data_IF_351172606253
#
_entry.id   IF_351172606253
#
_cell.length_a   1.000
_cell.length_b   1.000
_cell.length_c   1.000
_cell.angle_alpha   90.00
_cell.angle_beta   90.00
_cell.angle_gamma   90.00
#
_symmetry.space_group_name_H-M   'P 1'
#
loop_
_entity.id
_entity.type
_entity.pdbx_description
1 polymer ?
#
# COMPACT_ATOMS: atom_id res chain seq x y z
N UNK A 1 0.69 -6.21 0.46
CA UNK A 1 -0.52 -5.73 -0.26
C UNK A 1 -0.78 -5.69 -1.33
N UNK A 2 0.57 -5.19 -2.36
CA UNK A 2 0.62 -4.93 -3.53
C UNK A 2 0.91 -6.30 -4.46
N UNK A 3 1.47 -7.70 -4.03
CA UNK A 3 1.48 -8.68 -4.45
C UNK A 3 0.46 -9.25 -5.28
N UNK A 4 0.14 -9.33 -6.39
CA UNK A 4 -0.90 -10.24 -7.16
C UNK A 4 -1.08 -11.09 -7.19
N UNK A 5 -1.68 -11.97 -6.05
CA UNK A 5 -1.91 -13.53 -5.91
C UNK A 5 -2.85 -14.52 -5.57
N UNK A 6 -4.22 -12.98 -5.37
CA UNK A 6 -5.72 -13.66 -5.26
C UNK A 6 -6.15 -13.55 -6.90
N UNK A 7 -7.04 -14.51 -6.89
CA UNK A 7 -6.99 -15.24 -7.93
C UNK A 7 -8.96 -14.34 -8.15
N UNK A 8 -9.12 -13.82 -9.43
CA UNK A 8 -10.34 -13.47 -9.42
C UNK A 8 -11.11 -14.32 -10.88
N UNK A 9 -12.31 -13.98 -10.71
CA UNK A 9 -13.84 -14.74 -11.40
C UNK A 9 -12.99 -14.82 -13.02
N UNK A 10 -12.20 -14.12 -13.72
CA UNK A 10 -11.84 -14.21 -14.47
C UNK A 10 -10.85 -14.83 -15.56
N UNK A 11 -10.23 -15.36 -13.77
CA UNK A 11 -8.74 -16.06 -13.99
C UNK A 11 -7.00 -14.85 -13.94
N UNK A 12 -7.59 -13.94 -13.99
CA UNK A 12 -6.15 -13.38 -13.43
C UNK A 12 -6.00 -12.91 -12.06
N UNK A 13 -4.89 -12.18 -11.83
CA UNK A 13 -4.39 -11.94 -10.23
C UNK A 13 -4.43 -10.74 -10.10
N UNK A 14 -5.05 -10.45 -8.81
CA UNK A 14 -5.22 -9.26 -8.18
C UNK A 14 -4.20 -9.42 -7.00
N UNK A 15 -4.05 -8.00 -6.37
CA UNK A 15 -3.34 -7.49 -4.64
C UNK A 15 -4.72 -7.47 -4.08
N UNK A 16 -4.53 -7.77 -2.70
CA UNK A 16 -5.46 -7.39 -1.67
C UNK A 16 -5.90 -5.70 -1.68
N UNK A 17 -5.24 -4.87 -2.38
CA UNK A 17 -5.22 -3.64 -2.43
C UNK A 17 -6.55 -3.61 -3.19
N UNK A 18 -6.26 -4.27 -4.74
CA UNK A 18 -7.04 -3.71 -5.74
C UNK A 18 -8.61 -4.46 -5.58
N UNK A 19 -8.29 -5.72 -4.78
CA UNK A 19 -9.32 -6.57 -4.16
C UNK A 19 -10.45 -6.16 -3.33
N UNK A 20 -9.63 -4.83 -2.54
CA UNK A 20 -10.18 -4.36 -1.57
C UNK A 20 -11.03 -3.08 -2.52
N UNK A 21 -10.32 -2.02 -3.67
CA UNK A 21 -10.91 -1.14 -3.70
C UNK A 21 -12.01 -1.42 -4.88
N UNK A 22 -12.29 -2.79 -5.96
CA UNK A 22 -12.80 -3.81 -6.81
C UNK A 22 -14.16 -3.70 -5.66
N UNK A 23 -14.11 -4.12 -4.24
CA UNK A 23 -15.27 -4.36 -3.42
C UNK A 23 -15.79 -3.68 -3.32
N UNK A 24 -15.12 -2.19 -2.55
CA UNK A 24 -15.50 -0.75 -2.32
C UNK A 24 -16.48 -0.42 -3.17
N UNK A 25 -16.02 -0.70 -4.88
CA UNK A 25 -17.23 0.33 -5.65
C UNK A 25 -18.07 -0.98 -5.95
N UNK A 26 -17.95 -2.32 -5.98
CA UNK A 26 -18.90 -3.59 -6.20
C UNK A 26 -20.28 -2.81 -4.93
N UNK A 27 -20.07 -2.26 -4.46
CA UNK A 27 -20.87 -1.95 -3.02
C UNK A 27 -21.39 -0.94 -2.94
N UNK A 28 -20.57 0.35 -2.99
CA UNK A 28 -20.90 1.86 -3.63
C UNK A 28 -20.03 2.20 -5.10
N UNK A 29 -21.03 1.91 -6.56
CA UNK A 29 -20.07 2.57 -7.14
C UNK A 29 -19.88 4.16 -6.90
N UNK A 30 -20.49 4.71 -6.15
CA UNK A 30 -20.26 6.26 -6.01
C UNK A 30 -19.19 6.88 -5.10
N UNK A 31 -18.46 5.64 -4.41
CA UNK A 31 -17.64 5.83 -3.43
C UNK A 31 -16.16 5.94 -3.77
N UNK A 32 -15.55 7.69 -3.72
CA UNK A 32 -14.49 8.16 -3.53
C UNK A 32 -13.25 7.73 -3.14
N UNK A 33 -12.80 6.86 -3.27
CA UNK A 33 -11.43 6.37 -2.82
C UNK A 33 -10.13 7.15 -2.77
N UNK A 34 -9.57 7.53 -1.35
CA UNK A 34 -8.70 8.41 -1.22
C UNK A 34 -7.97 7.29 -0.40
N UNK A 35 -6.59 6.71 -0.59
CA UNK A 35 -5.59 6.59 -0.20
C UNK A 35 -4.47 6.66 0.44
N UNK A 36 -4.06 6.80 1.95
CA UNK A 36 -3.15 7.16 2.59
C UNK A 36 -1.90 6.47 2.35
N UNK A 37 -0.99 7.06 1.23
CA UNK A 37 0.26 6.47 1.10
C UNK A 37 1.29 7.04 1.36
N UNK A 38 2.59 6.03 1.42
CA UNK A 38 3.75 6.77 1.55
C UNK A 38 4.73 6.80 0.03
N UNK A 39 5.61 7.66 -0.33
CA UNK A 39 5.93 8.13 -1.32
C UNK A 39 6.82 6.60 -2.48
N UNK A 40 7.13 5.96 -1.70
CA UNK A 40 6.89 4.46 -2.37
C UNK A 40 6.08 3.33 -2.86
N UNK A 41 5.14 3.59 -1.80
CA UNK A 41 3.98 3.06 -2.67
C UNK A 41 2.90 3.97 -3.46
N UNK A 42 3.14 4.81 -3.64
CA UNK A 42 2.30 5.88 -4.32
C UNK A 42 2.26 5.22 -5.40
N UNK A 43 3.53 4.83 -6.39
CA UNK A 43 3.72 4.34 -7.78
C UNK A 43 3.23 2.88 -7.81
N UNK A 44 3.38 2.07 -7.47
CA UNK A 44 2.67 0.91 -7.25
C UNK A 44 1.11 1.43 -7.38
N UNK A 45 0.68 2.18 -6.24
CA UNK A 45 -1.19 2.27 -6.32
C UNK A 45 -1.48 3.07 -7.84
N UNK A 46 -0.44 4.14 -8.13
CA UNK A 46 -0.65 4.43 -9.56
C UNK A 46 -0.73 3.34 -10.53
N UNK A 47 0.36 2.84 -10.63
CA UNK A 47 0.29 1.58 -11.71
C UNK A 47 -0.83 0.20 -11.36
N UNK A 48 -1.32 -0.03 -10.57
CA UNK A 48 -1.94 -0.94 -10.47
C UNK A 48 -3.49 -0.40 -10.29
N UNK A 49 -4.17 1.11 -9.88
CA UNK A 49 -5.05 1.71 -10.12
C UNK A 49 -5.60 2.56 -10.88
N UNK A 50 -4.31 3.10 -11.71
CA UNK A 50 -4.41 4.38 -12.34
C UNK A 50 -5.09 5.59 -11.90
N UNK A 51 -6.21 6.25 -12.45
CA UNK A 51 -6.72 7.20 -11.90
C UNK A 51 -8.47 7.26 -10.98
N UNK A 52 -8.05 6.03 -10.94
CA UNK A 52 -9.56 5.34 -10.42
C UNK A 52 -9.07 5.56 -8.78
N UNK A 53 -8.37 5.88 -7.90
CA UNK A 53 -8.43 6.30 -6.98
C UNK A 53 -7.55 7.22 -6.34
N UNK A 54 -7.57 8.28 -5.26
CA UNK A 54 -6.76 9.58 -5.20
C UNK A 54 -5.89 8.97 -4.35
N UNK A 55 -4.92 9.69 -3.99
CA UNK A 55 -3.49 9.57 -3.24
C UNK A 55 -2.91 11.01 -2.22
N UNK A 56 -3.74 10.37 -0.99
CA UNK A 56 -3.29 11.63 0.26
C UNK A 56 -1.38 10.72 0.40
N UNK A 57 -1.03 11.65 0.01
CA UNK A 57 1.13 11.05 0.38
C UNK A 57 1.21 11.76 1.90
N UNK A 58 1.57 10.35 2.41
CA UNK A 58 2.14 10.59 3.75
C UNK A 58 3.66 10.56 3.57
N UNK A 59 4.19 11.95 4.34
CA UNK A 59 5.58 12.19 4.42
C UNK A 59 6.59 11.33 4.88
N UNK A 60 6.11 10.38 5.87
CA UNK A 60 6.82 9.47 6.61
C UNK A 60 5.91 8.44 7.40
N UNK A 61 6.45 7.12 7.32
CA UNK A 61 4.96 6.19 7.85
C UNK A 61 5.29 7.09 9.56
N UNK A 62 4.09 6.54 9.90
CA UNK A 62 3.32 7.10 11.27
C UNK A 62 2.35 6.60 11.79
N UNK A 63 1.71 5.96 13.01
CA UNK A 63 0.47 5.54 13.45
C UNK A 63 -0.61 6.26 12.71
N UNK A 64 -2.13 5.43 13.09
CA UNK A 64 -3.00 5.47 11.83
C UNK A 64 -4.23 6.88 12.41
N UNK A 65 -3.50 7.38 13.68
CA UNK A 65 -4.15 8.53 13.88
C UNK A 65 -3.53 9.77 13.04
N UNK A 66 -2.19 9.86 13.53
CA UNK A 66 -1.34 11.17 12.50
C UNK A 66 -1.96 10.97 11.00
N UNK A 67 -2.05 9.66 10.15
CA UNK A 67 -2.28 9.37 8.78
C UNK A 67 -3.71 9.67 8.80
N UNK A 68 -5.01 9.65 10.04
CA UNK A 68 -6.41 9.30 9.20
C UNK A 68 -6.39 11.34 9.59
N UNK A 69 -5.56 11.90 10.57
CA UNK A 69 -5.86 12.94 10.40
C UNK A 69 -5.26 14.17 9.03
N UNK A 70 -4.00 13.86 8.54
CA UNK A 70 -3.71 14.05 7.58
C UNK A 70 -4.81 13.42 6.20
N UNK A 71 -5.04 12.63 6.18
CA UNK A 71 -6.24 12.25 5.45
C UNK A 71 -7.46 13.07 5.49
N UNK A 72 -8.12 13.23 6.50
CA UNK A 72 -8.81 14.45 6.50
C UNK A 72 -9.15 16.38 6.45
N UNK A 73 -7.40 16.22 6.73
CA UNK A 73 -7.64 17.26 6.30
C UNK A 73 -6.96 17.67 4.93
N UNK A 74 -6.22 16.63 4.00
CA UNK A 74 -6.37 16.49 2.66
C UNK A 74 -7.85 16.49 1.83
N UNK A 75 -8.54 15.95 2.32
CA UNK A 75 -10.02 15.83 1.79
C UNK A 75 -10.91 16.62 1.93
N UNK A 76 -10.80 18.12 3.30
CA UNK A 76 -11.30 19.43 3.31
C UNK A 76 -10.45 19.89 2.58
N UNK A 77 -9.20 20.27 2.54
CA UNK A 77 -8.39 21.49 2.45
C UNK A 77 -7.88 21.45 0.69
N UNK A 78 -7.57 20.28 0.08
CA UNK A 78 -7.00 19.54 -1.80
C UNK A 78 -8.51 19.38 -2.29
N UNK A 79 -9.16 18.42 -1.51
CA UNK A 79 -10.11 17.88 -2.50
C UNK A 79 -11.74 19.12 -1.81
N UNK A 80 -11.99 19.79 -1.28
CA UNK A 80 -12.53 20.45 -0.88
C UNK A 80 -13.86 19.97 -0.55
N UNK A 81 -13.97 18.66 0.26
CA UNK A 81 -14.81 18.33 0.54
C UNK A 81 -15.51 19.33 2.31
N UNK A 82 -16.55 19.34 1.89
CA UNK A 82 -17.55 20.16 3.55
C UNK A 82 -16.97 19.13 4.63
N UNK A 83 -16.97 19.78 5.82
CA UNK A 83 -16.40 19.56 7.20
C UNK A 83 -17.72 18.55 7.79
N UNK A 84 -18.83 18.65 7.06
CA UNK A 84 -19.93 17.75 7.71
C UNK A 84 -20.16 16.80 6.25
N UNK A 85 -19.08 16.24 5.88
CA UNK A 85 -19.13 14.94 5.11
C UNK A 85 -18.80 13.94 5.34
N UNK A 86 -18.89 12.57 5.57
CA UNK A 86 -18.94 10.93 5.98
C UNK A 86 -17.69 10.64 5.37
N UNK A 87 -16.81 10.04 6.27
CA UNK A 87 -15.55 9.22 5.47
C UNK A 87 -15.70 8.11 6.79
N UNK A 88 -15.20 7.00 5.75
CA UNK A 88 -14.97 6.07 6.81
C UNK A 88 -13.25 5.58 5.78
N UNK A 89 -12.72 5.12 7.28
CA UNK A 89 -11.46 4.73 7.04
C UNK A 89 -11.44 3.04 7.47
N UNK A 90 -11.33 2.65 6.55
CA UNK A 90 -10.00 1.02 6.59
C UNK A 90 -9.16 0.59 6.25
N UNK A 91 -8.80 -0.53 6.92
CA UNK A 91 -7.30 -1.14 6.24
C UNK A 91 -7.45 -1.73 5.07
N UNK A 92 -6.36 -2.12 4.33
CA UNK A 92 -6.22 -2.68 3.26
C UNK A 92 -5.94 -4.37 3.27
N UNK A 93 -5.57 -4.34 4.63
CA UNK A 93 -4.94 -5.89 5.09
C UNK A 93 -6.20 -7.16 5.45
N UNK A 94 -7.13 -6.96 5.15
CA UNK A 94 -8.18 -7.40 5.60
C UNK A 94 -8.97 -8.39 4.69
N UNK A 95 -8.82 -9.54 4.42
CA UNK A 95 -9.70 -10.42 3.67
C UNK A 95 -10.99 -11.04 3.94
N UNK A 96 -12.17 -10.65 3.11
CA UNK A 96 -13.78 -10.23 3.56
C UNK A 96 -14.17 -10.43 2.34
N UNK A 97 -15.63 -10.63 2.47
CA UNK A 97 -16.56 -10.68 1.62
C UNK A 97 -17.41 -9.09 1.10
N UNK A 98 -18.08 -8.85 0.08
CA UNK A 98 -18.50 -7.67 0.37
C UNK A 98 -19.36 -7.27 0.97
N UNK A 99 -20.13 -8.01 1.84
CA UNK A 99 -20.98 -7.64 3.26
C UNK A 99 -20.14 -7.02 4.32
N UNK A 100 -18.94 -7.11 4.41
CA UNK A 100 -17.64 -6.29 5.33
C UNK A 100 -17.91 -5.11 4.90
N UNK A 101 -18.16 -4.69 3.51
CA UNK A 101 -18.31 -3.25 2.98
C UNK A 101 -19.29 -2.80 2.81
N UNK A 102 -20.68 -3.22 3.02
CA UNK A 102 -22.13 -3.32 3.28
C UNK A 102 -22.31 -2.72 4.92
N UNK A 103 -21.56 -3.72 5.67
CA UNK A 103 -21.47 -3.20 6.98
C UNK A 103 -20.64 -1.54 7.19
N UNK A 104 -20.06 -1.49 6.25
CA UNK A 104 -19.05 0.09 5.97
C UNK A 104 -20.31 1.21 5.86
N UNK A 105 -20.85 0.79 4.67
CA UNK A 105 -22.01 1.91 4.82
C UNK A 105 -23.06 1.79 5.93
N UNK A 106 -23.36 1.22 6.42
CA UNK A 106 -24.27 0.79 7.66
C UNK A 106 -23.66 1.67 8.93
N UNK A 107 -22.03 1.96 9.12
CA UNK A 107 -21.51 2.66 9.87
C UNK A 107 -21.91 4.50 9.11
N UNK A 108 -21.39 4.41 8.17
CA UNK A 108 -21.45 5.61 7.25
C UNK A 108 -22.97 5.90 7.78
N UNK A 109 -24.26 5.44 7.44
CA UNK A 109 -25.33 6.05 8.00
C UNK A 109 -25.98 6.51 9.31
N UNK A 110 -24.95 6.16 10.25
CA UNK A 110 -24.82 6.28 11.76
C UNK A 110 -24.38 7.77 11.37
N UNK A 111 -23.35 7.57 11.31
CA UNK A 111 -22.62 9.43 11.20
C UNK A 111 -23.91 10.13 10.45
N UNK A 112 -24.04 9.83 9.63
CA UNK A 112 -25.00 10.62 8.56
C UNK A 112 -26.42 11.23 9.44
N UNK A 113 -26.87 10.42 10.07
CA UNK A 113 -28.00 11.05 10.87
C UNK A 113 -27.58 11.33 12.50
N UNK A 114 -26.48 11.23 12.48
CA UNK A 114 -26.10 11.97 13.56
C UNK A 114 -26.49 11.20 14.99
N UNK A 115 -26.37 10.12 14.94
CA UNK A 115 -26.46 8.83 16.13
C UNK A 115 -25.07 9.05 16.50
N UNK A 116 -24.43 9.00 16.39
CA UNK A 116 -23.19 9.02 16.96
C UNK A 116 -21.61 10.23 16.07
N UNK A 117 -20.98 10.41 17.21
CA UNK A 117 -19.59 10.56 16.51
C UNK A 117 -18.73 9.86 15.46
N UNK A 118 -18.51 8.53 16.49
CA UNK A 118 -17.91 7.94 15.60
C UNK A 118 -18.63 6.62 16.07
N UNK A 119 -18.35 5.91 14.34
CA UNK A 119 -18.71 4.24 14.49
C UNK A 119 -17.97 3.40 14.61
N UNK A 120 -17.70 2.51 14.75
CA UNK A 120 -16.59 1.01 14.85
C UNK A 120 -17.50 -0.24 14.23
N UNK A 121 -16.51 -0.98 13.80
CA UNK A 121 -16.96 -2.12 13.17
C UNK A 121 -16.05 -3.66 14.39
N UNK A 122 -17.07 -3.99 14.33
CA UNK A 122 -17.05 -5.02 15.44
C UNK A 122 -16.69 -6.26 14.96
N UNK A 123 -15.93 -6.86 14.84
CA UNK A 123 -15.80 -8.23 14.62
C UNK A 123 -15.94 -9.60 15.60
N UNK A 124 -16.56 -10.60 15.32
CA UNK A 124 -16.90 -11.83 16.30
C UNK A 124 -15.43 -12.50 16.43
N UNK A 125 -15.30 -12.21 17.51
CA UNK A 125 -13.69 -13.03 18.25
C UNK A 125 -13.61 -14.63 17.89
N UNK A 126 -13.02 -14.89 17.26
CA UNK A 126 -12.52 -16.59 17.10
C UNK A 126 -12.00 -17.13 18.49
N UNK A 127 -11.12 -16.11 19.11
CA UNK A 127 -10.60 -16.34 20.36
C UNK A 127 -9.49 -15.27 20.75
N UNK A 128 -9.30 -15.22 22.00
CA UNK A 128 -8.24 -14.18 22.63
C UNK A 128 -6.86 -14.13 22.06
N UNK A 129 -7.07 -12.88 21.26
CA UNK A 129 -5.48 -12.14 20.57
C UNK A 129 -5.39 -11.21 21.67
N UNK A 130 -3.92 -10.73 21.20
CA UNK A 130 -2.98 -9.52 21.72
C UNK A 130 -2.89 -8.69 20.63
N UNK A 131 -3.20 -8.82 19.60
CA UNK A 131 -2.99 -8.18 18.38
C UNK A 131 -4.08 -7.17 18.37
N UNK A 132 -4.94 -7.42 18.60
CA UNK A 132 -6.66 -6.26 18.47
C UNK A 132 -6.95 -5.62 19.61
N UNK A 133 -7.23 -4.51 19.18
CA UNK A 133 -8.47 -4.08 20.27
C UNK A 133 -9.64 -4.74 20.45
N UNK A 134 -10.52 -4.37 21.63
CA UNK A 134 -11.55 -5.20 21.94
C UNK A 134 -12.65 -3.98 22.67
N UNK A 135 -13.91 -4.18 21.76
CA UNK A 135 -14.82 -3.22 22.12
C UNK A 135 -15.94 -4.03 22.47
N UNK A 136 -16.45 -3.87 24.08
CA UNK A 136 -17.25 -4.39 25.01
C UNK A 136 -18.66 -3.74 24.43
N UNK A 137 -19.74 -3.83 23.86
CA UNK A 137 -20.68 -3.05 23.43
C UNK A 137 -21.71 -3.36 24.65
N UNK A 138 -22.78 -2.25 24.63
CA UNK A 138 -23.89 -2.00 25.86
C UNK A 138 -25.06 -3.41 25.93
N UNK A 139 -25.40 -3.96 24.35
CA UNK A 139 -26.14 -5.45 24.55
C UNK A 139 -25.55 -6.10 23.09
N UNK A 140 -26.09 -7.26 22.78
CA UNK A 140 -26.09 -8.01 21.64
C UNK A 140 -26.49 -7.53 20.17
N UNK A 141 -27.04 -6.16 19.87
CA UNK A 141 -27.78 -6.16 18.78
C UNK A 141 -26.47 -6.00 17.97
N UNK A 142 -27.11 -5.86 16.71
CA UNK A 142 -26.75 -5.73 15.15
C UNK A 142 -25.90 -4.22 15.33
N UNK A 143 -26.74 -3.26 15.44
CA UNK A 143 -26.36 -2.08 16.07
C UNK A 143 -26.03 -1.62 17.65
N UNK A 144 -25.02 -1.53 18.47
CA UNK A 144 -25.27 -1.18 19.75
C UNK A 144 -24.63 0.10 19.89
N UNK A 145 -24.43 0.68 21.48
CA UNK A 145 -23.48 1.77 22.10
C UNK A 145 -22.30 0.85 22.63
N UNK A 146 -21.36 1.45 22.95
CA UNK A 146 -19.84 1.29 23.06
C UNK A 146 -20.03 1.34 24.60
N UNK A 147 -19.60 0.41 25.48
CA UNK A 147 -19.93 0.40 26.91
C UNK A 147 -18.11 0.93 27.48
N UNK A 148 -17.32 0.00 26.64
CA UNK A 148 -16.03 0.32 26.95
C UNK A 148 -14.98 -0.44 25.57
N UNK A 149 -13.79 0.09 25.75
CA UNK A 149 -12.77 0.21 24.37
C UNK A 149 -11.83 -0.59 25.20
N UNK A 150 -11.00 -1.41 24.93
CA UNK A 150 -9.62 -1.39 25.28
C UNK A 150 -8.39 -2.15 24.20
N UNK A 151 -7.45 -1.05 23.83
CA UNK A 151 -6.38 -1.29 22.58
C UNK A 151 -5.49 -2.62 23.60
N UNK A 152 -5.31 -3.45 22.86
CA UNK A 152 -4.23 -4.70 22.48
C UNK A 152 -4.14 -5.51 24.13
N UNK A 153 -5.29 -5.72 25.25
CA UNK A 153 -5.24 -6.24 26.04
C UNK A 153 -3.93 -7.43 26.07
N UNK A 154 -3.41 -7.81 27.34
CA UNK A 154 -3.13 -9.14 27.84
C UNK A 154 -4.23 -10.45 27.56
N UNK A 155 -3.46 -11.48 26.77
CA UNK A 155 -4.31 -12.79 26.77
C UNK A 155 -5.62 -12.89 27.59
N UNK A 156 -4.90 -12.63 29.31
CA UNK A 156 -6.15 -12.89 29.89
C UNK A 156 -6.87 -12.18 30.43
N UNK A 157 -6.75 -10.88 29.62
CA UNK A 157 -8.07 -10.08 29.84
C UNK A 157 -8.26 -10.16 28.50
N UNK A 158 -8.09 -10.47 27.32
CA UNK A 158 -8.79 -10.92 26.24
C UNK A 158 -9.56 -11.85 26.41
N UNK A 159 -9.70 -12.72 26.94
CA UNK A 159 -10.60 -13.43 27.33
C UNK A 159 -11.71 -13.46 28.15
N UNK A 160 -11.61 -12.13 29.01
CA UNK A 160 -12.44 -11.70 30.21
C UNK A 160 -13.23 -11.10 29.07
N UNK A 161 -12.63 -10.06 28.02
CA UNK A 161 -13.23 -9.12 27.50
C UNK A 161 -14.52 -10.25 26.43
N UNK A 162 -14.12 -11.03 26.02
CA UNK A 162 -14.82 -12.21 25.26
C UNK A 162 -15.89 -12.81 26.10
N UNK A 163 -15.54 -13.20 27.01
CA UNK A 163 -16.59 -13.69 27.95
C UNK A 163 -17.76 -12.48 28.58
N UNK A 164 -17.55 -11.41 28.34
CA UNK A 164 -18.29 -9.90 28.63
C UNK A 164 -19.17 -9.74 27.16
N UNK A 165 -18.88 -10.45 26.04
CA UNK A 165 -19.57 -10.54 24.44
C UNK A 165 -18.46 -9.45 23.77
N UNK A 166 -17.02 -8.74 24.11
CA UNK A 166 -16.41 -8.37 23.25
C UNK A 166 -16.83 -8.73 21.98
N UNK A 167 -16.05 -7.60 21.42
CA UNK A 167 -16.08 -8.09 19.43
C UNK A 167 -14.59 -7.53 19.42
N UNK A 168 -14.12 -8.17 18.61
CA UNK A 168 -12.28 -7.09 18.14
C UNK A 168 -12.59 -6.15 17.16
N UNK A 169 -12.11 -5.11 17.36
CA UNK A 169 -11.93 -3.52 16.91
C UNK A 169 -11.38 -4.09 15.31
N UNK A 170 -12.19 -4.22 14.10
CA UNK A 170 -11.47 -4.35 12.76
C UNK A 170 -10.64 -2.97 12.61
N UNK A 171 -10.55 -2.28 12.93
CA UNK A 171 -9.41 -1.11 12.76
C UNK A 171 -10.49 0.14 11.62
N UNK A 172 -11.49 -0.16 10.97
CA UNK A 172 -12.37 0.53 10.63
C UNK A 172 -13.16 1.24 11.27
N UNK A 173 -13.59 2.99 10.75
CA UNK A 173 -13.26 4.11 11.84
C UNK A 173 -14.57 4.78 10.62
N UNK A 174 -16.25 5.32 10.86
CA UNK A 174 -17.25 6.30 10.32
C UNK A 174 -16.96 7.64 10.74
N UNK A 175 -16.86 8.92 10.74
CA UNK A 175 -16.61 10.18 11.31
C UNK A 175 -17.00 10.86 10.30
N UNK A 176 -17.30 12.05 10.76
CA UNK A 176 -17.29 13.58 9.89
C UNK A 176 -15.79 14.05 10.23
N UNK A 177 -15.37 14.68 8.94
CA UNK A 177 -14.08 15.13 8.96
C UNK A 177 -13.71 15.80 9.62
N UNK A 178 -15.00 16.97 9.81
CA UNK A 178 -14.73 18.11 11.00
C UNK A 178 -14.60 17.58 12.41
N UNK A 179 -15.19 16.49 12.93
CA UNK A 179 -15.36 16.31 13.93
C UNK A 179 -13.72 15.67 14.20
N UNK A 180 -13.30 14.84 13.19
CA UNK A 180 -11.49 14.02 13.63
C UNK A 180 -10.97 15.39 13.73
N UNK A 181 -11.07 16.62 12.78
CA UNK A 181 -9.95 17.46 12.60
C UNK A 181 -10.01 18.41 13.92
N UNK A 182 -11.40 18.50 14.34
CA UNK A 182 -11.35 19.29 15.83
C UNK A 182 -10.86 18.17 17.27
N UNK A 183 -10.95 17.18 16.74
CA UNK A 183 -10.44 16.08 17.90
C UNK A 183 -8.84 16.27 17.83
N UNK A 184 -8.14 16.20 16.57
CA UNK A 184 -6.82 16.78 16.37
C UNK A 184 -6.25 17.63 16.81
N UNK A 185 -6.84 18.90 16.73
CA UNK A 185 -6.47 20.16 17.51
C UNK A 185 -6.55 19.96 18.75
N UNK A 186 -7.06 18.77 19.39
CA UNK A 186 -6.22 19.16 21.01
C UNK A 186 -5.04 18.29 21.12
N UNK A 187 -4.46 17.74 20.92
CA UNK A 187 -2.76 16.87 20.21
C UNK A 187 -2.14 17.73 19.31
N UNK A 188 -2.44 18.04 18.09
CA UNK A 188 -1.84 18.75 17.10
C UNK A 188 -1.93 19.80 17.17
N UNK A 189 -1.34 21.18 16.66
CA UNK A 189 -1.49 22.14 16.25
C UNK A 189 -1.06 22.74 15.22
N UNK A 190 -2.01 22.66 14.03
CA UNK A 190 -2.35 22.39 12.54
C UNK A 190 -2.88 23.79 12.15
N UNK A 191 -2.73 24.62 11.11
CA UNK A 191 -4.17 25.18 10.45
C UNK A 191 -4.77 25.12 9.28
N UNK A 192 -3.93 24.17 8.61
CA UNK A 192 -4.08 23.34 7.21
C UNK A 192 -3.71 22.31 6.54
N UNK A 193 -4.03 21.56 5.26
CA UNK A 193 -3.08 20.26 4.87
C UNK A 193 -1.30 20.44 4.94
N UNK A 194 -1.13 21.94 4.74
CA UNK A 194 0.23 22.19 3.87
C UNK A 194 1.16 22.65 5.64
N UNK A 195 0.31 22.89 6.37
CA UNK A 195 1.12 23.26 7.82
C UNK A 195 0.87 21.82 8.21
N UNK A 196 -0.17 20.72 8.41
CA UNK A 196 0.30 19.76 8.68
C UNK A 196 1.18 18.62 8.03
N UNK A 197 1.27 18.51 6.76
CA UNK A 197 1.85 17.90 5.83
C UNK A 197 3.60 18.41 6.30
N UNK A 198 3.82 19.94 6.53
CA UNK A 198 5.60 20.52 6.80
C UNK A 198 5.86 19.75 7.92
N UNK A 199 4.42 19.55 9.00
CA UNK A 199 5.51 19.07 10.31
C UNK A 199 5.20 17.81 10.79
N UNK A 200 4.81 17.20 9.95
CA UNK A 200 4.75 15.28 9.75
C UNK A 200 5.13 14.99 10.66
N UNK A 201 6.37 15.18 10.40
CA UNK A 201 7.93 13.95 11.18
C UNK A 201 7.96 14.19 12.40
N UNK A 202 7.53 15.45 12.77
CA UNK A 202 7.77 15.87 14.27
C UNK A 202 6.45 15.25 15.05
N UNK A 203 5.05 14.64 14.73
CA UNK A 203 3.99 14.38 15.20
C UNK A 203 4.32 13.74 16.14
N UNK A 204 3.67 13.02 17.29
CA UNK A 204 3.91 11.59 17.77
C UNK A 204 3.00 10.60 17.05
N UNK A 205 3.49 9.57 17.03
CA UNK A 205 3.23 7.78 16.73
C UNK A 205 2.12 7.64 17.33
N UNK A 206 0.96 7.81 17.77
CA UNK A 206 -0.11 7.18 18.53
C UNK A 206 -0.81 6.49 17.73
N UNK A 207 -1.79 5.53 17.87
CA UNK A 207 -2.75 4.72 17.22
C UNK A 207 -4.42 5.62 17.41
N UNK A 208 -5.05 5.56 16.47
CA UNK A 208 -6.11 6.29 16.29
C UNK A 208 -6.98 5.83 17.23
N UNK A 209 -7.26 4.42 17.99
CA UNK A 209 -7.57 4.10 19.27
C UNK A 209 -7.07 4.72 20.75
N UNK A 210 -6.47 5.00 21.17
CA UNK A 210 -5.81 5.31 21.79
C UNK A 210 -6.10 7.34 21.72
N UNK A 211 -5.72 8.21 20.87
CA UNK A 211 -6.04 9.29 20.76
C UNK A 211 -7.76 9.82 20.93
N UNK A 212 -8.50 9.21 19.67
CA UNK A 212 -9.94 9.12 19.83
C UNK A 212 -11.11 7.96 20.31
N UNK A 213 -10.50 6.65 20.26
CA UNK A 213 -11.65 5.87 20.32
C UNK A 213 -11.54 5.97 21.99
N UNK A 214 -10.40 5.69 22.80
CA UNK A 214 -10.21 5.86 23.93
C UNK A 214 -11.38 6.57 24.88
N UNK A 215 -11.28 7.95 24.13
CA UNK A 215 -11.65 8.77 25.17
C UNK A 215 -13.23 9.61 24.41
N UNK A 216 -14.19 8.97 23.39
CA UNK A 216 -15.24 9.22 22.82
C UNK A 216 -16.43 8.68 23.98
N UNK A 217 -17.33 9.06 24.12
CA UNK A 217 -18.22 8.80 24.59
C UNK A 217 -19.59 8.19 24.10
N UNK A 218 -19.70 9.24 22.34
CA UNK A 218 -20.87 9.04 21.78
C UNK A 218 -19.93 7.85 20.52
N UNK A 219 -20.00 6.68 20.81
CA UNK A 219 -19.57 6.00 20.10
C UNK A 219 -20.88 5.16 19.76
N UNK A 220 -21.31 4.67 18.26
CA UNK A 220 -21.72 3.43 17.63
C UNK A 220 -20.94 2.04 17.06
N UNK A 221 -21.22 0.66 17.64
CA UNK A 221 -20.57 -0.01 16.90
C UNK A 221 -21.69 -1.32 16.29
N UNK A 222 -21.16 -1.45 14.94
CA UNK A 222 -22.11 -2.30 13.91
C UNK A 222 -21.40 -3.58 13.93
N UNK A 223 -22.04 -4.56 14.49
CA UNK A 223 -21.68 -6.36 14.45
C UNK A 223 -21.15 -6.88 13.26
N UNK A 224 -20.31 -7.37 12.78
CA UNK A 224 -19.74 -7.98 11.40
C UNK A 224 -19.69 -9.74 12.17
N UNK A 225 -20.69 -10.37 11.15
CA UNK A 225 -20.34 -11.59 11.55
C UNK A 225 -20.27 -12.19 10.36
N UNK A 226 -19.42 -11.77 9.67
CA UNK A 226 -19.20 -12.97 8.16
C UNK A 226 -17.56 -12.87 8.75
N UNK A 227 -17.12 -13.60 7.49
CA UNK A 227 -15.83 -14.22 7.60
C UNK A 227 -14.55 -12.99 7.41
N UNK A 228 -13.60 -12.89 8.21
CA UNK A 228 -13.02 -11.70 8.47
C UNK A 228 -11.15 -12.80 8.57
N UNK A 229 -10.56 -11.99 7.52
CA UNK A 229 -8.96 -12.60 8.10
C UNK A 229 -8.22 -11.50 8.17
N UNK A 230 -7.24 -11.41 8.90
CA UNK A 230 -5.89 -10.12 8.61
C UNK A 230 -5.11 -10.99 7.83
N UNK A 231 -4.59 -10.81 6.47
CA UNK A 231 -3.73 -11.47 5.26
C UNK A 231 -2.15 -10.40 5.53
N UNK A 232 -1.70 -9.70 6.73
CA UNK A 232 -0.56 -8.80 6.48
C UNK A 232 0.65 -9.87 6.65
N UNK A 233 0.88 -10.96 6.92
CA UNK A 233 1.85 -12.19 6.69
C UNK A 233 1.76 -12.92 5.83
N UNK A 234 2.89 -13.50 5.73
CA UNK A 234 2.96 -14.51 4.43
C UNK A 234 1.90 -16.22 4.77
N UNK A 235 2.00 -16.39 6.11
CA UNK A 235 1.57 -17.72 6.77
C UNK A 235 -0.14 -17.16 6.47
N UNK A 236 -0.70 -16.04 6.43
CA UNK A 236 -2.18 -15.97 6.32
C UNK A 236 -2.41 -15.76 4.59
N UNK A 237 -1.68 -14.57 4.27
CA UNK A 237 -1.65 -14.57 2.75
C UNK A 237 -1.58 -15.86 1.84
N UNK A 238 -0.63 -16.60 2.07
CA UNK A 238 -0.23 -18.20 1.62
C UNK A 238 -1.62 -18.92 1.78
N UNK A 239 -2.17 -18.66 2.84
CA UNK A 239 -3.77 -19.56 2.91
C UNK A 239 -4.83 -19.26 1.80
N UNK A 240 -4.60 -17.87 1.15
CA UNK A 240 -5.76 -17.66 0.39
C UNK A 240 -5.78 -17.68 -1.05
N UNK A 241 -4.58 -18.28 -1.35
CA UNK A 241 -3.76 -18.74 -2.29
C UNK A 241 -4.61 -20.11 -3.07
N UNK A 242 -5.51 -20.32 -4.31
CA UNK A 242 -5.76 -20.83 -4.52
C UNK A 242 -5.02 -21.94 -5.59
N UNK A 243 -3.76 -21.24 -6.04
CA UNK A 243 -3.18 -22.54 -6.61
C UNK A 243 -1.53 -22.94 -5.46
N UNK A 244 -0.62 -23.56 -5.86
CA UNK A 244 0.43 -24.19 -5.05
C UNK A 244 1.46 -22.88 -5.94
N UNK A 245 1.33 -23.06 -6.61
CA UNK A 245 2.58 -21.73 -7.74
C UNK A 245 1.92 -20.91 -8.59
N UNK A 246 2.46 -19.46 -9.27
CA UNK A 246 1.97 -18.72 -9.54
C UNK A 246 3.37 -18.08 -9.93
N UNK A 247 3.41 -17.92 -11.28
CA UNK A 247 4.87 -17.86 -11.89
C UNK A 247 5.74 -19.02 -12.76
N UNK A 248 6.79 -18.85 -12.78
CA UNK A 248 7.74 -20.04 -12.98
C UNK A 248 7.66 -20.98 -12.29
N UNK A 249 7.08 -21.71 -11.93
CA UNK A 249 7.54 -22.94 -10.96
C UNK A 249 7.05 -24.78 -11.13
N UNK A 250 8.51 -25.20 -10.93
CA UNK A 250 8.19 -26.22 -10.83
C UNK A 250 8.13 -27.11 -9.54
N UNK A 251 7.67 -27.95 -9.01
CA UNK A 251 7.84 -28.84 -7.84
C UNK A 251 7.07 -30.11 -7.85
N UNK A 252 8.12 -31.21 -7.43
CA UNK A 252 7.84 -32.73 -7.10
C UNK A 252 6.67 -32.44 -6.76
N UNK A 253 6.38 -34.54 -6.85
CA UNK A 253 5.08 -35.07 -5.61
C UNK A 253 5.64 -35.03 -4.37
N UNK A 254 6.84 -34.80 -3.78
CA UNK A 254 7.36 -34.84 -2.40
C UNK A 254 6.81 -33.37 -1.61
N UNK A 255 6.89 -32.49 -2.48
CA UNK A 255 6.57 -31.58 -2.00
C UNK A 255 4.94 -31.30 -1.16
N UNK A 256 4.84 -30.82 0.39
CA UNK A 256 3.65 -30.83 1.13
C UNK A 256 3.25 -29.46 1.17
N UNK A 257 2.23 -28.75 1.71
CA UNK A 257 1.94 -27.64 2.04
C UNK A 257 2.71 -26.70 1.22
N UNK A 258 3.29 -25.97 0.03
CA UNK A 258 3.61 -25.27 -0.27
C UNK A 258 3.46 -24.01 -0.93
N UNK A 259 3.87 -22.99 -0.81
CA UNK A 259 3.10 -21.89 -1.60
C UNK A 259 4.73 -21.37 -2.68
N UNK A 260 4.36 -21.53 -3.47
CA UNK A 260 5.37 -20.93 -4.67
C UNK A 260 4.86 -19.49 -5.50
N UNK A 261 5.80 -18.23 -4.91
CA UNK A 261 5.31 -16.98 -6.11
C UNK A 261 6.41 -16.78 -6.61
N UNK A 262 6.40 -16.80 -7.84
CA UNK A 262 7.73 -15.95 -8.48
C UNK A 262 7.57 -14.90 -9.57
N UNK A 263 8.07 -14.13 -9.45
CA UNK A 263 7.66 -12.72 -10.15
C UNK A 263 8.45 -12.21 -11.03
N UNK A 264 9.83 -13.47 -11.13
CA UNK A 264 11.19 -13.44 -12.19
C UNK A 264 11.02 -14.37 -13.20
N UNK A 265 11.42 -13.51 -14.26
CA UNK A 265 11.07 -14.49 -15.31
C UNK A 265 12.52 -16.00 -15.44
N UNK A 266 12.93 -16.09 -14.34
CA UNK A 266 13.84 -17.57 -13.86
C UNK A 266 12.90 -18.36 -13.51
N UNK A 267 13.22 -20.06 -13.28
CA UNK A 267 12.19 -21.27 -13.58
C UNK A 267 12.53 -21.18 -11.86
N UNK A 268 11.67 -21.76 -11.57
CA UNK A 268 11.98 -22.11 -9.77
C UNK A 268 11.86 -23.82 -9.68
N UNK A 269 12.48 -24.16 -9.22
CA UNK A 269 12.56 -26.07 -8.91
C UNK A 269 12.34 -26.30 -7.54
N UNK A 270 10.97 -26.36 -6.48
CA UNK A 270 10.82 -26.62 -5.51
C UNK A 270 10.96 -28.63 -5.24
N UNK A 271 11.95 -29.52 -4.78
CA UNK A 271 11.99 -30.84 -4.55
C UNK A 271 11.57 -31.10 -2.75
N UNK A 272 10.91 -31.65 -2.58
CA UNK A 272 10.85 -32.60 -1.16
C UNK A 272 10.48 -31.23 -0.01
N UNK A 273 10.46 -30.17 -0.35
CA UNK A 273 10.09 -29.41 1.13
C UNK A 273 8.37 -29.08 0.89
N UNK A 274 8.35 -28.97 2.47
CA UNK A 274 7.19 -29.50 3.47
C UNK A 274 6.65 -27.86 4.64
N UNK A 275 5.68 -27.49 4.42
CA UNK A 275 5.04 -26.34 4.73
C UNK A 275 6.24 -25.36 4.55
N UNK A 276 6.48 -24.79 3.70
CA UNK A 276 7.29 -24.37 3.59
C UNK A 276 6.72 -22.77 2.26
N UNK A 277 7.33 -21.62 2.44
CA UNK A 277 6.64 -20.11 1.52
C UNK A 277 7.95 -19.99 0.72
N UNK A 278 7.83 -19.91 -0.67
CA UNK A 278 9.11 -19.48 -1.54
C UNK A 278 8.55 -18.11 -2.53
N UNK A 279 9.04 -17.02 -2.26
CA UNK A 279 9.20 -15.91 -2.83
C UNK A 279 10.18 -15.25 -3.52
N UNK A 280 10.36 -15.16 -4.85
CA UNK A 280 10.96 -14.51 -5.33
C UNK A 280 10.58 -13.39 -6.33
N UNK A 281 11.10 -12.22 -6.39
CA UNK A 281 11.09 -10.89 -7.19
C UNK A 281 12.10 -10.08 -7.06
N UNK A 282 12.67 -9.44 -7.76
CA UNK A 282 13.67 -8.35 -8.24
C UNK A 282 14.09 -7.77 -6.70
N UNK A 283 13.18 -7.62 -5.86
CA UNK A 283 13.91 -7.22 -4.30
C UNK A 283 14.57 -8.06 -3.28
N UNK A 284 14.87 -9.46 -3.86
CA UNK A 284 15.32 -10.50 -2.96
C UNK A 284 14.17 -12.10 -3.37
N UNK A 285 14.87 -12.94 -2.49
CA UNK A 285 14.22 -14.10 -2.43
C UNK A 285 14.15 -14.72 -0.95
N UNK A 286 12.72 -15.19 -0.66
CA UNK A 286 12.54 -15.83 0.33
C UNK A 286 12.10 -17.09 0.40
N UNK A 287 13.18 -17.71 1.20
CA UNK A 287 12.43 -19.24 1.45
C UNK A 287 12.31 -19.77 3.33
N UNK A 288 10.95 -19.67 3.61
CA UNK A 288 10.62 -19.93 4.83
C UNK A 288 9.72 -21.03 4.98
N UNK A 289 9.96 -21.69 6.50
CA UNK A 289 8.64 -22.41 6.75
C UNK A 289 7.82 -21.42 6.81
N UNK A 290 6.36 -21.81 6.67
CA UNK A 290 5.47 -21.07 6.57
C UNK A 290 4.86 -20.28 8.10
N UNK A 291 4.93 -21.33 8.92
CA UNK A 291 4.53 -20.40 10.29
C UNK A 291 5.34 -19.62 11.20
N UNK A 292 6.93 -20.04 10.40
CA UNK A 292 8.22 -18.47 10.71
C UNK A 292 7.80 -17.63 10.17
N UNK A 293 7.08 -17.71 8.72
CA UNK A 293 7.02 -16.75 7.62
C UNK A 293 6.38 -15.08 8.40
N UNK A 294 5.66 -15.57 9.57
CA UNK A 294 5.15 -14.25 10.52
C UNK A 294 5.79 -13.17 10.64
N UNK A 295 7.14 -14.46 11.07
CA UNK A 295 8.10 -13.49 11.88
C UNK A 295 9.31 -12.75 11.09
N UNK A 296 9.46 -12.51 9.86
CA UNK A 296 10.34 -11.68 8.95
C UNK A 296 10.98 -10.78 9.17
N UNK A 297 10.23 -9.96 9.68
CA UNK A 297 10.18 -8.15 9.51
C UNK A 297 11.53 -8.08 9.72
N UNK A 298 11.67 -8.18 11.34
CA UNK A 298 13.35 -7.87 11.70
C UNK A 298 14.48 -8.17 11.40
N UNK A 299 14.47 -9.27 10.39
CA UNK A 299 14.97 -10.19 10.00
C UNK A 299 15.69 -9.08 8.22
N UNK A 300 14.50 -8.54 7.73
CA UNK A 300 14.40 -7.90 6.18
C UNK A 300 15.22 -6.69 6.74
N UNK A 301 14.77 -5.76 7.96
CA UNK A 301 15.18 -4.63 8.53
C UNK A 301 16.34 -4.27 8.80
N UNK A 302 17.64 -6.09 8.89
CA UNK A 302 18.75 -6.15 8.64
C UNK A 302 19.66 -6.47 7.56
N UNK A 303 18.48 -6.23 6.41
CA UNK A 303 19.34 -6.60 5.14
C UNK A 303 19.77 -5.55 3.98
N UNK A 304 20.64 -5.45 4.14
CA UNK A 304 21.58 -3.99 3.29
C UNK A 304 20.80 -4.41 2.11
N UNK A 305 20.05 -3.36 1.33
CA UNK A 305 19.19 -3.44 0.52
C UNK A 305 19.60 -2.21 -0.72
N UNK A 306 20.04 -2.66 -1.69
CA UNK A 306 20.53 -2.34 -2.67
C UNK A 306 18.96 -2.33 -3.67
N UNK A 307 18.67 -1.43 -4.45
CA UNK A 307 17.19 -1.21 -5.18
C UNK A 307 17.39 -1.97 -6.09
N UNK A 308 16.92 -3.11 -6.49
CA UNK A 308 16.81 -3.82 -7.89
C UNK A 308 15.72 -3.55 -8.73
N UNK A 309 14.80 -3.31 -8.01
CA UNK A 309 13.59 -3.01 -8.27
C UNK A 309 12.86 -1.50 -8.06
N UNK A 310 12.38 -1.02 -9.13
CA UNK A 310 11.08 -0.10 -8.03
C UNK A 310 10.19 0.47 -9.35
N UNK A 311 8.77 0.69 -8.73
CA UNK A 311 8.07 1.41 -9.94
C UNK A 311 7.45 2.42 -9.56
N UNK A 312 8.05 3.50 -10.59
CA UNK A 312 7.65 5.12 -10.84
C UNK A 312 6.59 5.40 -11.23
N UNK A 313 6.02 6.57 -11.09
CA UNK A 313 4.75 7.57 -11.67
C UNK A 313 5.20 7.10 -13.27
N UNK A 314 6.06 6.63 -13.52
CA UNK A 314 6.10 7.00 -15.41
C UNK A 314 6.45 5.32 -15.91
N UNK A 315 5.99 4.40 -15.26
CA UNK A 315 6.16 3.12 -15.23
C UNK A 315 7.34 2.25 -14.47
N UNK A 316 8.35 1.72 -15.07
CA UNK A 316 8.82 0.69 -13.71
C UNK A 316 10.79 0.72 -14.33
N UNK A 317 11.41 0.11 -12.81
CA UNK A 317 12.74 -0.09 -13.66
C UNK A 317 13.42 -1.21 -12.79
N UNK A 318 14.19 -1.89 -13.74
CA UNK A 318 14.47 -3.05 -12.73
C UNK A 318 16.33 -3.24 -13.48
N UNK A 319 17.25 -3.46 -12.43
CA UNK A 319 18.57 -3.15 -12.47
C UNK A 319 18.48 -4.78 -13.40
N UNK A 320 19.75 -4.88 -13.82
CA UNK A 320 20.35 -6.10 -14.93
C UNK A 320 21.41 -6.92 -14.25
N UNK A 321 22.56 -5.66 -14.19
CA UNK A 321 23.67 -5.52 -14.11
C UNK A 321 24.37 -4.77 -12.92
N UNK A 322 25.16 -5.56 -12.15
CA UNK A 322 25.90 -3.81 -11.57
C UNK A 322 27.22 -4.55 -11.22
N UNK A 323 28.05 -3.73 -11.96
CA UNK A 323 29.76 -3.46 -11.96
C UNK A 323 30.35 -2.53 -10.77
N UNK A 324 31.70 -2.37 -10.92
CA UNK A 324 32.49 -1.56 -10.04
C UNK A 324 32.25 0.03 -10.44
N UNK A 325 32.45 0.34 -11.83
CA UNK A 325 31.98 1.34 -12.38
C UNK A 325 30.61 1.25 -13.56
N UNK A 326 29.69 0.13 -13.82
CA UNK A 326 28.68 0.11 -14.51
C UNK A 326 27.42 -0.12 -13.39
N UNK A 327 26.30 0.72 -13.76
CA UNK A 327 25.10 -0.14 -13.89
C UNK A 327 24.10 0.02 -14.71
N UNK A 328 23.82 -1.33 -15.10
CA UNK A 328 22.62 -1.75 -16.25
C UNK A 328 21.46 -1.49 -15.78
N UNK A 329 20.67 -0.89 -16.67
CA UNK A 329 19.35 -0.75 -15.93
C UNK A 329 18.24 -0.80 -17.47
N UNK A 330 17.34 -2.25 -17.14
CA UNK A 330 15.99 -2.05 -18.16
C UNK A 330 14.62 -1.14 -17.13
N UNK A 331 14.32 0.10 -17.97
CA UNK A 331 13.36 0.79 -17.84
C UNK A 331 12.27 0.72 -18.73
N UNK A 332 11.13 0.31 -17.83
CA UNK A 332 9.45 0.35 -19.12
C UNK A 332 8.60 1.55 -18.40
N UNK A 333 8.42 2.30 -19.84
CA UNK A 333 7.59 3.56 -19.58
C UNK A 333 6.00 3.10 -19.87
N UNK A 334 5.02 3.79 -19.43
CA UNK A 334 3.77 3.25 -19.80
C UNK A 334 3.41 4.36 -20.74
N UNK A 335 2.73 4.52 -21.61
CA UNK A 335 2.41 5.11 -22.98
C UNK A 335 1.55 6.77 -22.01
N UNK A 336 2.28 7.66 -22.80
CA UNK A 336 1.93 8.94 -21.97
C UNK A 336 2.58 9.65 -20.98
N UNK A 337 3.48 8.47 -20.36
CA UNK A 337 4.04 9.31 -19.15
C UNK A 337 5.33 9.71 -20.26
N UNK A 338 5.98 10.26 -18.96
CA UNK A 338 7.48 10.41 -19.12
C UNK A 338 8.63 10.71 -17.97
N UNK A 339 9.74 10.21 -17.96
CA UNK A 339 10.89 10.55 -17.33
C UNK A 339 10.72 12.38 -16.35
N UNK A 340 11.73 12.23 -15.51
CA UNK A 340 11.52 13.67 -14.93
C UNK A 340 12.94 14.03 -15.90
N UNK A 341 12.69 15.37 -16.92
CA UNK A 341 13.75 16.34 -17.28
C UNK A 341 14.88 16.14 -15.80
N UNK A 342 16.14 15.77 -16.12
CA UNK A 342 17.20 15.63 -15.32
C UNK A 342 18.59 15.66 -15.52
N UNK A 343 19.67 15.46 -15.07
CA UNK A 343 21.44 15.18 -15.31
C UNK A 343 21.80 14.47 -14.12
N UNK A 344 23.10 14.12 -14.28
CA UNK A 344 24.06 12.92 -13.71
C UNK A 344 24.82 14.13 -13.61
N UNK A 345 25.96 14.31 -12.69
CA UNK A 345 27.21 14.82 -12.28
C UNK A 345 28.33 13.75 -12.81
N UNK A 346 28.52 12.82 -12.39
CA UNK A 346 29.11 12.08 -11.73
C UNK A 346 29.05 10.65 -12.83
N UNK A 347 28.20 10.25 -13.90
CA UNK A 347 27.96 9.44 -14.81
C UNK A 347 27.63 9.54 -15.97
N UNK A 348 28.06 8.96 -17.12
CA UNK A 348 27.51 9.12 -18.48
C UNK A 348 26.50 8.00 -18.56
N UNK A 349 25.26 8.20 -19.22
CA UNK A 349 23.81 7.17 -19.66
C UNK A 349 24.16 6.71 -21.19
N UNK A 350 23.92 5.85 -21.53
CA UNK A 350 23.59 5.14 -22.50
C UNK A 350 22.22 4.46 -23.22
N UNK A 351 21.58 5.10 -23.59
CA UNK A 351 20.10 4.49 -23.67
C UNK A 351 20.13 3.46 -25.01
N UNK A 352 19.63 2.41 -25.29
CA UNK A 352 18.98 1.53 -26.10
C UNK A 352 17.33 1.16 -25.95
N UNK A 353 17.09 1.78 -27.04
CA UNK A 353 15.68 1.63 -27.60
C UNK A 353 15.28 0.37 -27.49
N UNK A 354 14.40 -1.11 -26.78
CA UNK A 354 14.84 -2.61 -27.39
C UNK A 354 13.23 -1.79 -27.88
N UNK A 355 11.74 -1.55 -27.94
CA UNK A 355 10.61 -1.54 -27.96
C UNK A 355 9.80 -0.37 -28.19
N UNK A 356 8.87 -0.37 -28.39
CA UNK A 356 8.02 1.01 -28.44
C UNK A 356 8.47 2.05 -29.30
N UNK A 357 7.77 3.33 -29.15
CA UNK A 357 8.12 4.72 -29.82
C UNK A 357 8.02 5.78 -29.10
N UNK A 358 8.72 6.57 -29.11
CA UNK A 358 8.64 8.17 -28.07
C UNK A 358 9.13 9.40 -28.82
N UNK A 359 10.18 9.92 -27.52
CA UNK A 359 10.79 11.26 -27.51
C UNK A 359 11.89 11.49 -26.71
N UNK A 360 13.24 11.27 -27.08
CA UNK A 360 13.83 11.84 -26.02
C UNK A 360 14.19 13.65 -26.26
N UNK A 361 14.71 14.24 -25.24
CA UNK A 361 14.68 15.49 -24.73
C UNK A 361 16.11 15.56 -24.24
N UNK A 362 17.25 15.88 -24.96
CA UNK A 362 18.82 15.89 -25.03
C UNK A 362 19.44 17.53 -24.68
N UNK A 363 19.32 18.00 -23.42
CA UNK A 363 19.96 19.59 -23.92
C UNK A 363 18.51 20.31 -24.22
N UNK A 364 17.56 20.19 -24.56
CA UNK A 364 16.63 20.89 -24.80
C UNK A 364 16.35 20.30 -26.67
N UNK A 365 16.94 19.34 -27.14
CA UNK A 365 16.62 19.31 -28.02
C UNK A 365 15.91 17.59 -28.55
N UNK A 366 14.96 17.72 -29.20
CA UNK A 366 13.81 16.48 -29.10
C UNK A 366 13.92 15.75 -30.14
N UNK A 367 13.97 14.43 -30.13
CA UNK A 367 14.19 13.76 -31.36
C UNK A 367 13.32 12.47 -30.82
N UNK A 368 12.62 12.02 -31.89
CA UNK A 368 11.59 10.57 -32.14
C UNK A 368 12.46 9.40 -31.87
N UNK A 369 12.42 8.38 -30.97
CA UNK A 369 13.07 7.21 -30.63
C UNK A 369 12.12 6.07 -30.97
N UNK A 370 12.61 4.91 -31.79
CA UNK A 370 12.34 3.86 -32.07
C UNK A 370 13.14 2.60 -31.95
N UNK A 371 12.94 1.08 -31.77
CA UNK A 371 13.40 0.01 -31.71
C UNK A 371 15.24 0.06 -32.24
N UNK A 372 16.61 -0.15 -31.66
CA UNK A 372 17.28 0.05 -32.21
C UNK A 372 17.92 0.93 -32.52
N UNK A 373 17.58 2.40 -31.58
CA UNK A 373 17.71 4.14 -31.58
C UNK A 373 18.97 4.00 -30.26
N UNK A 374 20.07 4.58 -30.59
CA UNK A 374 21.21 4.69 -29.09
C UNK A 374 21.44 6.05 -29.06
N UNK A 375 21.26 6.69 -27.42
CA UNK A 375 21.18 7.18 -27.38
C UNK A 375 22.45 7.73 -26.11
N UNK A 376 23.44 8.28 -26.45
CA UNK A 376 24.74 8.51 -25.10
C UNK A 376 24.57 10.04 -24.98
N UNK A 377 24.79 10.00 -23.26
CA UNK A 377 24.90 11.43 -22.50
C UNK A 377 25.69 11.58 -21.83
N UNK A 378 26.84 12.73 -21.90
CA UNK A 378 27.60 12.30 -21.12
C UNK A 378 27.25 13.13 -19.96
N UNK A 379 28.54 13.32 -18.91
CA UNK A 379 28.07 13.46 -17.28
C UNK A 379 27.54 15.24 -17.91
N UNK A 380 26.49 15.46 -16.95
CA UNK A 380 26.21 16.87 -16.77
C UNK A 380 24.92 17.31 -18.23
N UNK A 381 24.68 16.23 -18.55
CA UNK A 381 23.88 16.80 -19.56
C UNK A 381 22.27 16.67 -19.49
N UNK A 382 21.55 17.32 -19.67
CA UNK A 382 19.97 17.21 -18.99
C UNK A 382 19.23 16.32 -20.15
N UNK A 383 18.51 15.79 -19.58
CA UNK A 383 17.43 14.43 -20.73
C UNK A 383 16.39 14.07 -19.60
N UNK A 384 15.13 13.44 -21.28
CA UNK A 384 14.43 13.02 -20.34
C UNK A 384 13.84 11.71 -21.61
N UNK A 385 12.81 10.92 -21.38
CA UNK A 385 12.06 10.24 -22.51
C UNK A 385 11.10 10.53 -22.09
N UNK A 386 9.82 10.43 -22.89
CA UNK A 386 8.58 10.49 -22.82
C UNK A 386 7.80 9.16 -24.09
N UNK A 387 7.25 8.61 -23.44
CA UNK A 387 6.32 7.41 -23.85
C UNK A 387 5.86 7.66 -24.41
N UNK A 388 5.04 7.40 -26.00
CA UNK A 388 4.27 7.63 -26.62
C UNK A 388 3.60 6.39 -26.92
N UNK A 389 4.50 5.25 -26.98
CA UNK A 389 3.57 3.78 -26.65
C UNK A 389 3.93 2.83 -25.33
N UNK A 390 4.22 1.95 -25.06
CA UNK A 390 4.64 1.49 -24.21
C UNK A 390 5.95 1.08 -24.32
N UNK A 391 6.97 2.04 -23.98
CA UNK A 391 8.78 2.07 -24.70
C UNK A 391 9.72 1.10 -23.09
N UNK A 392 9.97 0.64 -24.00
CA UNK A 392 11.27 0.18 -23.20
C UNK A 392 12.83 0.32 -23.57
N UNK A 393 13.98 0.66 -22.64
CA UNK A 393 14.99 1.02 -22.42
C UNK A 393 16.04 -0.05 -22.16
N UNK A 394 17.12 -0.20 -22.64
CA UNK A 394 18.06 -0.67 -21.61
C UNK A 394 19.02 0.67 -21.50
N UNK A 395 19.55 0.73 -20.29
CA UNK A 395 20.12 2.25 -19.87
C UNK A 395 21.31 1.78 -19.35
N UNK A 396 22.50 2.03 -19.61
CA UNK A 396 23.61 1.84 -19.24
C UNK A 396 24.50 3.18 -18.60
N UNK A 397 24.27 3.01 -17.10
CA UNK A 397 25.06 4.24 -16.43
C UNK A 397 26.84 3.75 -16.18
N UNK A 398 27.47 4.85 -16.53
CA UNK A 398 28.93 5.11 -16.33
C UNK A 398 29.84 5.63 -15.60
N UNK A 399 30.24 5.06 -14.62
CA UNK A 399 31.10 5.99 -13.51
C UNK A 399 31.49 5.42 -12.28
N UNK A 400 32.57 6.40 -11.82
CA UNK A 400 32.95 5.60 -10.19
C UNK A 400 31.90 5.53 -9.21
N UNK A 401 31.18 6.54 -9.20
CA UNK A 401 29.97 6.41 -8.04
C UNK A 401 28.54 6.95 -8.75
N UNK A 402 28.02 5.56 -8.84
CA UNK A 402 26.64 5.49 -9.45
C UNK A 402 26.27 5.42 -8.36
N UNK A 403 25.18 6.66 -7.92
CA UNK A 403 24.30 6.71 -6.49
C UNK A 403 23.34 7.50 -7.13
N UNK A 404 21.72 6.72 -6.89
CA UNK A 404 20.65 7.61 -6.82
C UNK A 404 20.78 9.10 -6.62
N UNK A 405 21.50 9.52 -5.53
CA UNK A 405 21.39 10.85 -4.89
C UNK A 405 21.85 11.85 -6.16
N UNK A 406 22.84 11.15 -6.86
CA UNK A 406 23.58 12.05 -8.23
C UNK A 406 22.28 12.34 -9.43
N UNK A 407 21.37 12.65 -9.21
CA UNK A 407 20.58 13.31 -9.75
C UNK A 407 19.64 14.81 -9.49
N UNK A 408 19.79 15.94 -10.49
CA UNK A 408 19.29 16.82 -10.39
C UNK A 408 18.38 16.93 -11.38
N UNK A 409 17.28 17.22 -10.69
CA UNK A 409 15.51 17.87 -11.35
C UNK A 409 15.53 18.91 -12.02
N UNK A 410 15.39 19.24 -13.17
CA UNK A 410 14.71 20.55 -13.90
C UNK A 410 13.34 20.89 -14.21
N UNK A 411 12.33 21.89 -14.57
CA UNK A 411 11.53 21.94 -15.23
C UNK A 411 11.80 22.02 -16.76
N UNK A 412 11.08 20.98 -17.31
CA UNK A 412 10.88 20.94 -18.68
C UNK A 412 9.76 22.20 -19.63
N UNK A 413 10.79 23.41 -19.55
CA UNK A 413 10.00 24.49 -20.35
C UNK A 413 8.92 23.53 -21.59
N UNK A 414 8.12 23.75 -21.95
CA UNK A 414 7.16 22.79 -22.87
C UNK A 414 5.93 23.53 -23.41
#
# INVERSE_FOLDING_TARGET
QFIKILKTANGSYESIFQRTCRQIQEVDPSAEITVAATKAQASVIHNQMGSSVDICMEPMRKNTFSVAVLAAAYLRDVRQLPEDSVAVACPVDAYVGNEYFETLLEMAEIIERGQANLALLGIVPAGPNEKYGYIVPNDAGHISGVKAFKEKPGAAEAAEYIRQGALWNSGAFAFRIGYLLEKAKELIQFTDYEDLYSRYSGLESISFDRAVTEKESQIQMVRYEGSWKDISNWKALSAEMTETAIGQALYDTSCQGIHVVNELNIPILCMGLKNAVVSASAEGILISDTDQSAEIVPFVEQMERRIMYAEKSWGEFRVLDVGDTSLTVKATLNPGDRMHYHSHEHRDEVWTILSGTGRTIVDGMEEMVGPGDVITMEAGCKHTVIADTKLEIIEVQLGKEIDAHDKRKYELEG
#
